data_IF_377142130100
#
_entry.id   IF_377142130100
#
_cell.length_a   1.000
_cell.length_b   1.000
_cell.length_c   1.000
_cell.angle_alpha   90.00
_cell.angle_beta   90.00
_cell.angle_gamma   90.00
#
_symmetry.space_group_name_H-M   'P 1'
#
loop_
_entity.id
_entity.type
_entity.pdbx_description
1 polymer ?
#
# COMPACT_ATOMS: atom_id res chain seq x y z
N UNK A 1 30.38 18.76 -3.94
CA UNK A 1 30.67 17.63 -3.60
C UNK A 1 29.33 17.13 -2.15
N UNK A 2 28.12 17.70 -1.95
CA UNK A 2 27.48 17.65 -0.97
C UNK A 2 26.17 16.52 -1.30
N UNK A 3 25.65 16.69 -2.55
CA UNK A 3 24.66 16.26 -3.20
C UNK A 3 24.90 14.54 -3.42
N UNK A 4 25.92 14.17 -3.96
CA UNK A 4 25.99 12.73 -4.23
C UNK A 4 26.41 11.66 -3.05
N UNK A 5 26.42 12.50 -1.92
CA UNK A 5 26.83 11.63 -0.57
C UNK A 5 25.41 11.59 -0.11
N UNK A 6 24.48 12.80 -0.19
CA UNK A 6 22.75 12.58 0.47
C UNK A 6 21.85 11.27 -0.68
N UNK A 7 22.55 11.13 -2.04
CA UNK A 7 22.07 10.62 -2.81
C UNK A 7 22.21 9.03 -2.50
N UNK A 8 23.84 8.97 -2.29
CA UNK A 8 23.94 7.82 -1.70
C UNK A 8 23.59 6.91 -0.44
N UNK A 9 23.26 7.86 0.31
CA UNK A 9 22.93 7.62 1.94
C UNK A 9 21.40 7.45 1.51
N UNK A 10 20.61 8.34 0.74
CA UNK A 10 19.21 7.66 0.63
C UNK A 10 18.99 6.66 -0.22
N UNK A 11 20.01 6.01 -0.83
CA UNK A 11 20.03 4.82 -1.58
C UNK A 11 20.27 3.26 -0.95
N UNK A 12 21.40 3.93 0.22
CA UNK A 12 21.72 2.59 1.37
C UNK A 12 20.46 2.42 2.36
N UNK A 13 20.15 3.86 2.76
CA UNK A 13 18.66 3.85 3.87
C UNK A 13 17.47 2.59 3.21
N UNK A 14 17.73 2.73 1.62
CA UNK A 14 16.59 1.94 1.11
C UNK A 14 17.15 0.50 0.92
N UNK A 15 18.02 0.41 1.22
CA UNK A 15 18.47 -1.26 0.59
C UNK A 15 17.85 -2.28 1.89
N UNK A 16 18.07 -2.11 2.97
CA UNK A 16 17.52 -3.09 4.24
C UNK A 16 16.69 -2.58 5.49
N UNK A 17 15.76 -1.60 5.33
CA UNK A 17 15.19 -1.88 6.21
C UNK A 17 14.40 -3.05 6.52
N UNK A 18 15.26 -3.99 6.97
CA UNK A 18 14.50 -5.21 7.75
C UNK A 18 14.15 -4.54 8.75
N UNK A 19 12.89 -4.74 9.30
CA UNK A 19 12.17 -4.92 10.38
C UNK A 19 12.22 -5.87 10.91
N UNK A 20 13.27 -6.57 11.03
CA UNK A 20 13.76 -7.23 12.17
C UNK A 20 14.76 -6.85 12.80
N UNK A 21 14.53 -6.84 14.10
CA UNK A 21 15.20 -7.18 15.28
C UNK A 21 16.03 -8.39 15.13
N UNK A 22 17.90 -8.06 15.07
CA UNK A 22 18.41 -8.89 14.37
C UNK A 22 18.98 -9.99 15.05
N UNK A 23 17.88 -10.44 15.41
CA UNK A 23 17.83 -11.88 16.96
C UNK A 23 16.39 -12.63 16.67
N UNK A 24 15.39 -12.35 16.33
CA UNK A 24 14.12 -12.60 16.53
C UNK A 24 13.61 -13.37 15.17
N UNK A 25 13.27 -14.64 15.62
CA UNK A 25 13.43 -15.78 14.57
C UNK A 25 11.86 -15.89 15.27
N UNK A 26 10.87 -15.30 13.88
CA UNK A 26 9.26 -15.68 14.12
C UNK A 26 8.96 -17.30 14.54
N UNK A 27 8.29 -17.47 15.19
CA UNK A 27 7.62 -19.28 15.52
C UNK A 27 6.47 -19.46 13.80
N UNK A 28 6.55 -20.35 13.58
CA UNK A 28 5.31 -21.12 12.71
C UNK A 28 4.23 -20.14 12.72
N UNK A 29 3.79 -19.93 13.52
CA UNK A 29 2.24 -19.39 14.10
C UNK A 29 2.35 -17.68 13.86
N UNK A 30 3.67 -17.50 14.51
CA UNK A 30 3.73 -16.15 13.94
C UNK A 30 3.52 -15.34 12.85
N UNK A 31 4.65 -16.07 11.51
CA UNK A 31 4.94 -16.01 10.17
C UNK A 31 3.70 -15.84 9.93
N UNK A 32 2.61 -17.27 10.04
CA UNK A 32 1.33 -17.71 9.41
C UNK A 32 0.25 -16.29 9.92
N UNK A 33 -0.07 -15.59 10.95
CA UNK A 33 -0.25 -14.74 11.77
C UNK A 33 0.21 -13.51 10.60
N UNK A 34 1.37 -13.22 11.08
CA UNK A 34 1.45 -11.84 9.96
C UNK A 34 1.23 -12.18 8.62
N UNK A 35 0.98 -13.02 8.32
CA UNK A 35 1.10 -13.00 6.59
C UNK A 35 -0.49 -13.14 6.38
N UNK A 36 -1.54 -13.45 7.22
CA UNK A 36 -2.68 -13.24 7.22
C UNK A 36 -3.30 -11.84 7.12
N UNK A 37 -2.65 -11.47 8.47
CA UNK A 37 -2.75 -9.77 8.69
C UNK A 37 -2.35 -8.76 7.40
N UNK A 38 -1.42 -9.33 7.13
CA UNK A 38 -0.50 -8.67 5.89
C UNK A 38 -1.82 -8.46 4.74
N UNK A 39 -2.37 -9.74 4.44
CA UNK A 39 -3.06 -10.42 3.22
C UNK A 39 -4.54 -9.47 3.31
N UNK A 40 -5.14 -9.59 4.70
CA UNK A 40 -6.37 -8.63 5.04
C UNK A 40 -5.90 -7.21 5.03
N UNK A 41 -4.91 -6.90 5.68
CA UNK A 41 -4.18 -5.17 5.39
C UNK A 41 -4.60 -4.43 4.03
N UNK A 42 -3.98 -5.39 3.11
CA UNK A 42 -3.85 -5.24 1.81
C UNK A 42 -5.57 -5.05 0.89
N UNK A 43 -5.89 -6.10 1.50
CA UNK A 43 -7.29 -6.29 0.78
C UNK A 43 -8.11 -5.32 1.49
N UNK A 44 -7.91 -4.49 2.72
CA UNK A 44 -8.57 -3.37 3.18
C UNK A 44 -8.83 -2.17 2.48
N UNK A 45 -7.65 -2.04 1.89
CA UNK A 45 -7.33 -0.98 0.71
C UNK A 45 -8.50 -0.79 -0.24
N UNK A 46 -8.88 -1.86 -0.80
CA UNK A 46 -9.67 -1.54 -1.50
C UNK A 46 -11.13 -1.19 -1.21
N UNK A 47 -11.26 -0.87 0.00
CA UNK A 47 -12.46 0.09 0.74
C UNK A 47 -11.61 1.48 1.01
N UNK A 48 -12.22 2.40 0.01
CA UNK A 48 -11.98 3.86 -0.30
C UNK A 48 -11.74 4.73 1.22
N UNK A 49 -13.59 4.53 1.75
CA UNK A 49 -13.60 5.33 3.12
C UNK A 49 -12.45 4.46 4.37
N UNK A 50 -11.96 3.73 3.82
CA UNK A 50 -10.82 3.16 4.77
C UNK A 50 -9.51 4.31 4.32
N UNK A 51 -9.19 4.23 3.24
CA UNK A 51 -8.26 4.79 3.02
C UNK A 51 -8.18 6.36 3.31
N UNK A 52 -9.14 6.76 3.39
CA UNK A 52 -9.75 7.73 3.59
C UNK A 52 -9.50 8.45 5.59
N UNK A 53 -9.47 7.56 6.33
CA UNK A 53 -9.31 7.61 7.39
C UNK A 53 -8.19 6.90 7.57
N UNK A 54 -7.41 6.97 6.91
CA UNK A 54 -5.81 6.70 7.22
C UNK A 54 -5.44 7.79 6.35
N UNK A 55 -5.84 8.53 5.84
CA UNK A 55 -5.16 10.05 5.21
C UNK A 55 -5.92 10.95 6.63
N UNK A 56 -7.06 10.63 6.60
CA UNK A 56 -7.08 11.91 8.09
C UNK A 56 -6.37 11.88 9.06
N UNK A 57 -6.10 10.37 9.51
CA UNK A 57 -5.20 10.11 10.95
C UNK A 57 -3.80 10.90 10.30
N UNK A 58 -3.39 11.03 9.17
CA UNK A 58 -2.23 11.39 8.87
C UNK A 58 -1.25 10.54 9.07
N UNK A 59 -1.54 8.97 8.75
CA UNK A 59 -0.30 7.49 8.77
C UNK A 59 0.39 8.22 7.49
N UNK A 60 0.30 8.86 6.37
CA UNK A 60 0.75 8.82 4.98
C UNK A 60 2.12 9.73 5.41
N UNK A 61 1.60 10.42 6.17
CA UNK A 61 2.93 11.62 7.09
C UNK A 61 4.18 10.80 7.17
N UNK A 62 3.70 9.92 8.07
CA UNK A 62 4.94 8.54 8.72
C UNK A 62 5.77 8.35 7.38
N UNK A 63 7.10 8.19 7.00
CA UNK A 63 8.35 7.42 6.72
C UNK A 63 8.18 5.74 6.64
N UNK A 64 7.87 5.89 7.90
CA UNK A 64 7.87 3.85 8.09
C UNK A 64 6.48 3.39 7.58
N UNK A 65 5.44 4.12 7.70
CA UNK A 65 4.29 4.09 6.95
C UNK A 65 4.53 3.47 5.26
N UNK A 66 4.99 5.19 4.98
CA UNK A 66 5.23 5.00 3.43
C UNK A 66 6.46 3.56 3.19
N UNK A 67 6.89 3.13 3.41
CA UNK A 67 7.98 2.12 3.68
C UNK A 67 7.17 0.89 3.76
N UNK A 68 6.50 0.82 4.28
CA UNK A 68 5.76 -0.95 4.82
C UNK A 68 4.38 -0.74 3.50
N UNK A 69 3.66 0.35 2.71
CA UNK A 69 3.70 0.11 1.61
C UNK A 69 4.05 -0.34 0.07
N UNK A 70 5.38 0.16 0.36
CA UNK A 70 6.31 -0.23 -0.62
C UNK A 70 6.94 -1.65 -0.50
N UNK A 71 6.56 -2.30 0.64
CA UNK A 71 7.33 -3.65 1.26
C UNK A 71 5.99 -4.29 0.86
N UNK A 72 4.83 -4.17 0.99
CA UNK A 72 3.40 -4.81 0.47
C UNK A 72 3.44 -5.11 -1.02
N UNK A 73 4.25 -4.91 -1.69
CA UNK A 73 4.16 -4.47 -3.42
C UNK A 73 4.54 -6.15 -3.73
N UNK A 74 5.19 -6.88 -2.86
CA UNK A 74 5.67 -8.06 -3.03
C UNK A 74 3.95 -8.92 -3.35
N UNK A 75 3.02 -9.10 -2.73
CA UNK A 75 1.63 -9.35 -3.11
C UNK A 75 1.27 -9.08 -4.84
N UNK A 76 2.09 -8.70 -5.38
CA UNK A 76 1.58 -8.55 -7.29
C UNK A 76 2.36 -9.45 -7.55
N UNK A 77 3.48 -10.07 -6.81
CA UNK A 77 4.16 -11.45 -7.76
C UNK A 77 4.12 -12.59 -7.22
N UNK A 78 3.79 -13.80 -8.18
CA UNK A 78 3.94 -15.28 -7.93
C UNK A 78 4.21 -15.58 -6.74
N UNK A 79 4.08 -16.26 -5.77
CA UNK A 79 2.77 -16.80 -5.98
C UNK A 79 2.35 -16.25 -4.75
N UNK A 80 2.14 -14.81 -4.55
CA UNK A 80 1.76 -14.64 -3.44
C UNK A 80 0.37 -13.85 -4.56
N UNK A 81 0.04 -13.36 -5.72
CA UNK A 81 -0.96 -12.75 -6.12
C UNK A 81 -2.20 -13.52 -6.29
N UNK A 82 -1.66 -15.24 -5.74
CA UNK A 82 -3.12 -15.90 -5.81
C UNK A 82 -3.81 -16.00 -4.79
N UNK A 83 -3.60 -15.79 -3.47
CA UNK A 83 -4.31 -15.35 -2.11
C UNK A 83 -5.20 -14.09 -2.43
N UNK A 84 -5.11 -12.79 -3.41
CA UNK A 84 -5.67 -11.99 -3.25
C UNK A 84 -7.24 -11.77 -4.03
N UNK A 85 -7.98 -11.74 -3.18
CA UNK A 85 -9.36 -11.44 -3.99
C UNK A 85 -10.24 -10.57 -3.94
N UNK A 86 -9.47 -9.30 -3.86
CA UNK A 86 -10.28 -8.15 -4.42
C UNK A 86 -9.09 -7.28 -5.39
N UNK A 87 -8.98 -7.68 -6.47
CA UNK A 87 -7.39 -7.33 -7.34
C UNK A 87 -7.65 -5.45 -7.09
N UNK A 88 -8.70 -4.74 -6.90
CA UNK A 88 -8.60 -3.19 -6.48
C UNK A 88 -7.60 -3.25 -5.58
N UNK A 89 -7.41 -4.01 -4.70
CA UNK A 89 -6.26 -3.20 -3.97
C UNK A 89 -5.06 -3.34 -4.48
N UNK A 90 -4.77 -3.70 -5.07
CA UNK A 90 -3.60 -3.93 -5.78
C UNK A 90 -3.24 -2.50 -6.59
N UNK A 91 -4.34 -2.05 -7.60
CA UNK A 91 -4.26 -0.75 -7.80
C UNK A 91 -5.02 0.32 -6.87
N UNK A 92 -5.18 0.49 -6.07
CA UNK A 92 -5.12 0.85 -4.83
C UNK A 92 -3.76 1.33 -4.48
N UNK A 93 -3.21 0.28 -3.93
CA UNK A 93 -1.61 -0.15 -3.26
C UNK A 93 -0.68 1.00 -4.62
N UNK A 94 -0.83 0.32 -6.14
CA UNK A 94 0.02 1.53 -6.61
C UNK A 94 -0.40 2.88 -6.92
N UNK A 95 -1.55 3.37 -6.44
CA UNK A 95 -1.46 5.01 -6.60
C UNK A 95 -1.11 5.11 -5.16
N UNK A 96 -1.06 4.61 -4.08
CA UNK A 96 -0.82 4.96 -2.62
C UNK A 96 0.73 5.13 -2.72
N UNK A 97 1.63 4.44 -3.41
CA UNK A 97 3.04 4.50 -3.51
C UNK A 97 3.64 5.87 -4.78
N UNK A 98 2.51 6.10 -5.30
CA UNK A 98 2.97 7.38 -6.40
C UNK A 98 3.36 8.47 -5.36
N UNK A 99 4.24 9.64 -6.06
CA UNK A 99 4.91 10.85 -5.97
C UNK A 99 3.39 11.80 -5.60
N UNK A 100 2.25 11.52 -6.23
CA UNK A 100 1.67 12.66 -6.46
C UNK A 100 0.44 12.22 -5.50
N UNK A 101 0.22 11.26 -4.93
CA UNK A 101 -0.51 11.34 -4.04
C UNK A 101 -1.49 12.30 -3.34
N UNK A 102 -0.45 13.00 -2.48
CA UNK A 102 -0.52 13.77 -1.62
C UNK A 102 -1.04 14.86 -2.39
N UNK A 103 -0.54 15.41 -3.37
CA UNK A 103 -1.28 16.28 -4.25
C UNK A 103 -2.99 16.01 -4.60
N UNK A 104 -3.15 14.62 -4.94
CA UNK A 104 -4.27 14.19 -5.12
C UNK A 104 -5.40 14.19 -3.94
N UNK A 105 -5.20 14.03 -2.83
CA UNK A 105 -5.64 13.89 -1.50
C UNK A 105 -5.49 15.10 -0.93
N UNK A 106 -4.84 15.96 -1.46
CA UNK A 106 -5.29 17.44 -0.91
C UNK A 106 -7.01 17.91 -1.21
N UNK A 107 -7.07 17.59 -2.66
CA UNK A 107 -8.42 17.81 -2.90
C UNK A 107 -9.93 17.42 -2.16
N UNK A 108 -10.40 17.67 -1.65
CA UNK A 108 -11.90 17.30 -0.76
C UNK A 108 -12.25 16.66 -1.29
N UNK A 109 -12.60 16.57 -2.59
CA UNK A 109 -13.89 15.68 -3.67
C UNK A 109 -12.79 14.33 -4.10
N UNK A 110 -11.66 14.25 -4.30
CA UNK A 110 -11.43 12.79 -4.97
C UNK A 110 -11.42 11.79 -4.13
N UNK A 111 -11.37 11.85 -2.74
CA UNK A 111 -12.03 10.41 -2.39
C UNK A 111 -13.73 10.51 -2.76
N UNK A 112 -14.19 11.42 -2.90
CA UNK A 112 -15.94 10.96 -3.37
C UNK A 112 -16.11 11.06 -5.20
N UNK A 113 -14.95 11.39 -5.99
CA UNK A 113 -14.89 11.00 -7.56
C UNK A 113 -14.47 9.40 -7.77
N UNK A 114 -13.34 9.19 -6.21
CA UNK A 114 -12.95 7.74 -6.48
C UNK A 114 -13.64 6.47 -6.18
N UNK A 115 -14.51 6.86 -4.73
CA UNK A 115 -15.46 6.15 -4.84
C UNK A 115 -16.73 6.00 -5.87
N UNK A 116 -17.21 7.30 -6.96
CA UNK A 116 -18.09 7.02 -7.85
C UNK A 116 -17.62 6.30 -8.78
N UNK A 117 -16.01 6.54 -9.30
CA UNK A 117 -14.98 5.72 -9.77
C UNK A 117 -15.06 4.29 -10.33
N UNK A 118 -14.89 4.00 -9.14
CA UNK A 118 -14.94 2.60 -8.40
C UNK A 118 -16.72 2.09 -8.69
N UNK A 119 -17.54 2.55 -8.36
CA UNK A 119 -19.04 2.08 -8.29
C UNK A 119 -19.83 2.10 -9.81
N UNK A 120 -18.78 3.19 -10.36
CA UNK A 120 -19.07 2.98 -12.00
C UNK A 120 -18.38 1.74 -12.78
N UNK A 121 -17.36 1.40 -11.91
CA UNK A 121 -16.81 0.80 -12.61
C UNK A 121 -17.43 -0.47 -12.37
N UNK A 122 -18.07 -1.42 -11.57
CA UNK A 122 -18.88 -2.11 -10.93
C UNK A 122 -19.83 -2.40 -11.59
N UNK A 123 -20.63 -1.08 -12.00
CA UNK A 123 -21.92 -0.63 -12.59
C UNK A 123 -21.83 -1.32 -13.90
N UNK A 124 -20.74 -0.67 -14.90
CA UNK A 124 -20.41 -1.43 -16.39
C UNK A 124 -20.09 -2.10 -16.61
N UNK A 125 -19.02 -2.81 -15.37
CA UNK A 125 -18.56 -4.10 -15.94
C UNK A 125 -18.95 -5.19 -16.70
N UNK A 126 -20.29 -5.33 -15.88
CA UNK A 126 -21.26 -6.63 -16.51
C UNK A 126 -21.72 -6.24 -18.20
N UNK A 127 -21.76 -5.09 -18.43
CA UNK A 127 -22.44 -4.48 -19.85
C UNK A 127 -21.91 -4.49 -21.02
N UNK A 128 -20.20 -5.00 -21.01
CA UNK A 128 -19.61 -5.98 -22.11
C UNK A 128 -19.70 -7.03 -22.22
N UNK A 129 -21.04 -8.00 -22.54
CA UNK A 129 -21.08 -8.99 -23.27
C UNK A 129 -22.22 -8.95 -24.25
#
# INVERSE_FOLDING_TARGET
>A
MGNDEIEKLNSEENKRLFILHKNYREGLFENRLRFECELEFVQSLSNIEYVKYLYENKYFNDKKFLNYLKYLNYWRSKPYIFYIHFPICLYVLEILNDSKVHEYFKNANSFNHFIYYLKLHWLYYNYQT
#
